data_IF_518709560070
#
_entry.id   IF_518709560070
#
_cell.length_a   1.000
_cell.length_b   1.000
_cell.length_c   1.000
_cell.angle_alpha   90.00
_cell.angle_beta   90.00
_cell.angle_gamma   90.00
#
_symmetry.space_group_name_H-M   'P 1'
#
loop_
_entity.id
_entity.type
_entity.pdbx_description
1 polymer ?
#
# COMPACT_ATOMS: atom_id res chain seq x y z
N UNK A 1 -29.87 22.81 -37.32
CA UNK A 1 -30.06 21.69 -37.70
C UNK A 1 -29.08 20.47 -36.90
N UNK A 2 -29.84 19.33 -36.37
CA UNK A 2 -28.98 18.33 -35.67
C UNK A 2 -28.60 17.70 -36.33
N UNK A 3 -27.28 16.92 -35.03
CA UNK A 3 -27.44 15.57 -34.93
C UNK A 3 -27.68 14.62 -35.62
N UNK A 4 -27.44 13.15 -35.13
CA UNK A 4 -25.93 12.48 -35.05
C UNK A 4 -25.63 10.98 -35.81
N UNK A 5 -24.37 10.02 -35.92
CA UNK A 5 -24.51 9.24 -35.56
C UNK A 5 -24.08 8.04 -34.68
N UNK A 6 -24.54 7.11 -34.34
CA UNK A 6 -24.52 6.10 -33.01
C UNK A 6 -24.24 4.78 -33.34
N UNK A 7 -23.18 4.19 -33.38
CA UNK A 7 -22.85 2.86 -33.48
C UNK A 7 -22.56 2.19 -31.99
N UNK A 8 -23.87 1.00 -32.19
CA UNK A 8 -23.52 0.51 -31.31
C UNK A 8 -23.08 -1.01 -31.61
N UNK A 9 -22.43 -1.20 -29.64
CA UNK A 9 -21.65 -2.50 -29.72
C UNK A 9 -22.73 -3.82 -29.89
N UNK A 10 -22.57 -4.81 -30.69
CA UNK A 10 -23.31 -6.29 -31.29
C UNK A 10 -22.33 -7.01 -29.18
N UNK A 11 -23.38 -7.93 -29.15
CA UNK A 11 -23.07 -8.74 -27.88
C UNK A 11 -22.39 -10.19 -28.11
N UNK A 12 -21.46 -10.91 -27.70
CA UNK A 12 -19.84 -11.69 -28.12
C UNK A 12 -20.36 -13.13 -28.83
N UNK A 13 -21.47 -13.28 -28.46
CA UNK A 13 -22.41 -14.85 -28.98
C UNK A 13 -22.20 -14.71 -30.79
N UNK A 14 -22.52 -13.75 -31.46
CA UNK A 14 -22.61 -13.78 -32.94
C UNK A 14 -21.75 -13.58 -33.77
N UNK A 15 -20.66 -13.11 -32.61
CA UNK A 15 -18.80 -12.98 -33.46
C UNK A 15 -18.60 -14.11 -33.47
N UNK A 16 -19.11 -15.43 -32.42
CA UNK A 16 -17.95 -16.98 -32.58
C UNK A 16 -18.59 -17.83 -33.55
N UNK A 17 -20.27 -16.86 -34.26
CA UNK A 17 -20.77 -18.40 -35.37
C UNK A 17 -20.00 -17.31 -36.49
N UNK A 18 -20.67 -16.57 -36.95
CA UNK A 18 -19.44 -15.64 -38.04
C UNK A 18 -17.98 -16.31 -38.22
N UNK A 19 -17.49 -16.57 -37.06
CA UNK A 19 -16.02 -16.61 -37.44
C UNK A 19 -15.83 -18.38 -37.40
N UNK A 20 -16.93 -19.11 -37.09
CA UNK A 20 -16.79 -20.30 -37.11
C UNK A 20 -17.50 -20.69 -38.88
N UNK A 21 -18.63 -20.33 -39.12
CA UNK A 21 -18.82 -20.32 -40.66
C UNK A 21 -17.74 -19.55 -41.84
N UNK A 22 -17.15 -18.41 -41.40
CA UNK A 22 -16.14 -18.01 -41.82
C UNK A 22 -14.98 -19.32 -41.76
N UNK A 23 -14.54 -19.79 -40.78
CA UNK A 23 -13.59 -20.99 -40.94
C UNK A 23 -14.19 -22.53 -41.80
N UNK A 24 -15.35 -22.35 -41.33
CA UNK A 24 -16.17 -23.94 -42.47
C UNK A 24 -15.49 -23.37 -44.16
N UNK A 25 -16.03 -22.38 -44.53
CA UNK A 25 -15.49 -21.86 -45.70
C UNK A 25 -14.24 -21.97 -46.07
N UNK A 26 -13.55 -21.72 -45.52
CA UNK A 26 -11.50 -21.75 -45.71
C UNK A 26 -11.35 -23.30 -45.86
N UNK A 27 -11.75 -24.59 -45.17
CA UNK A 27 -11.46 -25.80 -45.19
C UNK A 27 -11.57 -26.46 -46.89
N UNK A 28 -12.18 -25.81 -47.67
CA UNK A 28 -12.57 -26.51 -48.63
C UNK A 28 -11.17 -26.81 -49.67
N UNK A 29 -10.10 -26.34 -49.16
CA UNK A 29 -8.40 -26.51 -49.93
C UNK A 29 -7.49 -26.88 -48.94
N UNK A 30 -8.15 -27.66 -47.65
CA UNK A 30 -6.99 -28.34 -46.21
C UNK A 30 -7.07 -29.93 -46.80
N UNK A 31 -5.64 -30.02 -46.15
CA UNK A 31 -5.46 -31.82 -46.69
C UNK A 31 -6.42 -32.47 -45.19
N UNK A 32 -6.09 -33.72 -45.83
CA UNK A 32 -7.12 -34.78 -45.27
C UNK A 32 -7.00 -34.97 -43.76
N UNK A 33 -5.82 -35.00 -42.91
CA UNK A 33 -5.44 -34.70 -41.51
C UNK A 33 -6.31 -34.24 -40.67
N UNK A 34 -6.95 -32.32 -41.26
CA UNK A 34 -7.18 -31.17 -40.96
C UNK A 34 -8.65 -31.02 -41.15
N UNK A 35 -9.15 -32.28 -42.42
CA UNK A 35 -10.47 -32.52 -42.40
C UNK A 35 -11.31 -33.40 -41.12
N UNK A 36 -10.88 -34.13 -40.50
CA UNK A 36 -11.26 -34.95 -39.76
C UNK A 36 -10.86 -34.47 -38.36
N UNK A 37 -10.29 -33.22 -38.61
CA UNK A 37 -10.20 -33.01 -36.69
C UNK A 37 -11.10 -31.73 -37.01
N UNK A 38 -11.63 -31.19 -38.20
CA UNK A 38 -12.59 -29.79 -38.00
C UNK A 38 -14.29 -30.87 -37.97
N UNK A 39 -14.36 -32.06 -38.36
CA UNK A 39 -15.46 -32.65 -38.61
C UNK A 39 -16.00 -33.32 -37.09
N UNK A 40 -14.48 -33.74 -36.22
CA UNK A 40 -14.79 -34.28 -34.64
C UNK A 40 -15.07 -33.09 -33.89
N UNK A 41 -14.87 -32.17 -34.31
CA UNK A 41 -15.11 -30.79 -33.76
C UNK A 41 -16.20 -30.17 -34.17
N UNK A 42 -16.99 -30.30 -35.19
CA UNK A 42 -18.18 -29.93 -35.20
C UNK A 42 -19.44 -31.11 -34.84
N UNK A 43 -19.19 -32.45 -34.59
CA UNK A 43 -19.85 -33.07 -34.06
C UNK A 43 -20.18 -33.29 -32.82
N UNK A 44 -19.50 -32.62 -31.67
CA UNK A 44 -19.01 -32.36 -30.63
C UNK A 44 -19.96 -31.16 -30.09
N UNK A 45 -20.10 -30.61 -31.44
CA UNK A 45 -20.92 -29.10 -30.88
C UNK A 45 -22.87 -29.09 -31.32
N UNK A 46 -22.80 -29.97 -32.19
CA UNK A 46 -24.42 -30.29 -32.55
C UNK A 46 -25.08 -30.28 -31.06
N UNK A 47 -25.56 -30.51 -29.91
CA UNK A 47 -25.93 -30.24 -29.07
C UNK A 47 -26.61 -29.16 -28.60
N UNK A 48 -25.50 -28.36 -28.56
CA UNK A 48 -25.68 -26.97 -28.51
C UNK A 48 -26.61 -25.86 -29.38
N UNK A 49 -26.96 -26.93 -30.25
CA UNK A 49 -27.74 -26.07 -31.61
C UNK A 49 -28.84 -25.99 -31.80
N UNK A 50 -29.47 -26.68 -30.44
CA UNK A 50 -31.08 -27.39 -31.14
C UNK A 50 -31.88 -27.05 -29.90
N UNK A 51 -32.01 -25.47 -29.37
CA UNK A 51 -33.21 -25.37 -28.55
C UNK A 51 -33.96 -24.05 -29.62
N UNK A 52 -35.64 -24.57 -29.33
CA UNK A 52 -36.07 -23.55 -30.19
C UNK A 52 -36.43 -22.07 -29.75
N UNK A 53 -36.03 -21.07 -30.23
CA UNK A 53 -36.49 -19.71 -30.15
C UNK A 53 -38.30 -19.28 -30.64
N UNK A 54 -38.74 -19.29 -29.49
CA UNK A 54 -40.22 -18.49 -29.77
C UNK A 54 -40.79 -18.27 -28.31
N UNK A 55 -40.65 -17.13 -28.05
CA UNK A 55 -41.76 -16.23 -27.26
C UNK A 55 -41.62 -15.34 -26.60
N UNK A 56 -40.70 -13.69 -27.05
CA UNK A 56 -41.37 -12.68 -26.94
C UNK A 56 -41.48 -11.09 -27.15
N UNK A 57 -42.48 -10.46 -27.84
CA UNK A 57 -42.25 -9.39 -28.94
C UNK A 57 -41.74 -8.43 -27.97
N UNK A 58 -41.49 -7.32 -27.95
CA UNK A 58 -40.94 -6.44 -27.22
C UNK A 58 -41.77 -4.83 -26.65
N UNK A 59 -42.05 -4.79 -25.74
CA UNK A 59 -42.53 -3.52 -25.51
C UNK A 59 -41.32 -2.23 -24.69
N UNK A 60 -41.00 -1.34 -25.35
CA UNK A 60 -40.09 -0.22 -24.91
C UNK A 60 -40.52 0.69 -23.88
N UNK A 61 -38.73 0.69 -22.82
CA UNK A 61 -38.55 1.78 -22.47
C UNK A 61 -37.07 1.59 -21.88
N UNK A 62 -36.15 2.60 -22.45
CA UNK A 62 -35.09 3.19 -21.45
C UNK A 62 -33.94 2.28 -20.59
N UNK A 63 -32.95 1.62 -21.68
CA UNK A 63 -31.54 1.82 -20.86
C UNK A 63 -30.91 3.21 -20.83
N UNK A 64 -29.97 3.28 -19.98
CA UNK A 64 -28.80 4.54 -20.21
C UNK A 64 -27.93 4.07 -18.99
N UNK A 65 -26.79 3.68 -19.68
CA UNK A 65 -26.02 3.22 -18.96
C UNK A 65 -24.85 4.01 -17.99
N UNK A 66 -24.05 3.70 -17.15
CA UNK A 66 -23.23 4.68 -16.39
C UNK A 66 -22.34 4.73 -17.03
N UNK A 67 -21.51 5.87 -16.60
CA UNK A 67 -20.17 6.48 -16.49
C UNK A 67 -19.50 6.44 -14.99
N UNK A 68 -19.20 5.66 -14.39
CA UNK A 68 -18.76 5.42 -13.11
C UNK A 68 -16.88 6.71 -12.64
N UNK A 69 -17.20 7.49 -12.03
CA UNK A 69 -16.34 8.84 -11.39
C UNK A 69 -16.71 8.24 -9.89
N UNK A 70 -15.41 7.97 -9.26
CA UNK A 70 -15.27 7.48 -8.09
C UNK A 70 -16.18 8.24 -6.92
N UNK A 71 -16.42 7.18 -5.40
CA UNK A 71 -16.71 8.30 -4.34
C UNK A 71 -16.95 7.20 -3.18
N UNK A 72 -16.27 7.46 -2.16
CA UNK A 72 -16.49 6.53 -1.06
C UNK A 72 -17.87 5.81 -0.13
N UNK A 73 -17.90 4.68 -0.37
CA UNK A 73 -18.55 3.77 0.70
C UNK A 73 -19.79 4.68 1.69
N UNK A 74 -21.06 4.45 0.28
CA UNK A 74 -22.78 5.50 1.54
C UNK A 74 -22.97 4.04 2.24
N UNK A 75 -22.80 4.28 3.80
CA UNK A 75 -23.72 3.39 4.23
C UNK A 75 -25.62 3.71 3.86
N UNK A 76 -26.16 2.65 3.52
CA UNK A 76 -27.82 2.88 3.39
C UNK A 76 -28.51 4.07 4.21
N UNK A 77 -28.75 5.13 3.72
CA UNK A 77 -29.48 5.98 4.35
C UNK A 77 -30.42 5.95 3.84
N UNK A 78 -31.70 6.49 4.82
CA UNK A 78 -32.79 6.84 4.24
C UNK A 78 -33.16 7.93 3.21
N UNK A 79 -34.60 7.68 2.17
CA UNK A 79 -34.81 8.64 0.90
C UNK A 79 -34.56 10.04 1.56
N UNK A 80 -33.66 11.13 1.26
CA UNK A 80 -33.87 12.59 1.44
C UNK A 80 -34.74 12.90 0.29
N UNK A 81 -35.22 14.09 0.59
CA UNK A 81 -35.87 14.73 -0.40
C UNK A 81 -34.74 16.04 -0.82
N UNK A 82 -34.50 17.06 -1.57
CA UNK A 82 -33.74 18.34 -1.99
C UNK A 82 -34.67 19.03 -2.23
N UNK A 83 -35.27 20.44 -1.59
CA UNK A 83 -35.74 21.43 -1.51
C UNK A 83 -34.69 22.73 -1.82
N UNK A 84 -35.37 23.19 -3.53
CA UNK A 84 -34.52 24.33 -3.96
C UNK A 84 -35.73 25.34 -4.12
N UNK A 85 -35.29 26.14 -2.84
CA UNK A 85 -36.30 27.73 -3.26
C UNK A 85 -35.99 28.92 -3.95
N UNK A 86 -33.97 28.98 -3.94
CA UNK A 86 -34.10 30.19 -4.75
C UNK A 86 -32.90 29.49 -5.59
N UNK A 87 -33.22 29.07 -7.31
CA UNK A 87 -31.72 28.48 -8.08
C UNK A 87 -32.38 28.95 -9.40
N UNK A 88 -31.39 27.97 -10.68
CA UNK A 88 -32.26 27.52 -11.48
C UNK A 88 -34.17 27.55 -11.89
N UNK A 89 -34.47 26.43 -11.48
CA UNK A 89 -35.76 25.56 -11.42
C UNK A 89 -35.72 25.55 -9.78
N UNK A 90 -36.77 26.67 -9.01
CA UNK A 90 -37.19 26.39 -7.58
C UNK A 90 -38.16 25.04 -7.52
N UNK A 91 -38.24 23.97 -6.36
CA UNK A 91 -38.90 22.57 -6.53
C UNK A 91 -38.12 21.90 -5.87
N UNK A 92 -38.77 20.59 -5.58
CA UNK A 92 -38.63 19.46 -4.85
C UNK A 92 -38.04 18.65 -5.64
N UNK A 93 -36.81 17.81 -5.78
CA UNK A 93 -35.95 17.06 -6.14
C UNK A 93 -35.72 15.79 -5.44
N UNK A 94 -35.66 14.30 -5.57
CA UNK A 94 -35.84 13.34 -5.12
C UNK A 94 -33.92 13.00 -4.56
N UNK A 95 -33.33 13.70 -5.78
CA UNK A 95 -32.17 13.22 -6.18
C UNK A 95 -31.31 14.40 -6.13
N UNK A 96 -30.43 14.29 -4.93
CA UNK A 96 -29.02 15.17 -5.20
C UNK A 96 -28.66 15.74 -6.46
N UNK A 97 -28.08 14.60 -7.37
CA UNK A 97 -27.74 15.52 -9.07
C UNK A 97 -28.69 16.62 -9.49
N UNK A 98 -29.72 16.38 -9.45
CA UNK A 98 -31.12 17.26 -9.59
C UNK A 98 -31.08 18.14 -9.61
N UNK A 99 -30.85 18.47 -8.32
CA UNK A 99 -31.12 19.58 -7.01
C UNK A 99 -29.34 20.57 -7.64
N UNK A 100 -27.96 19.70 -7.51
CA UNK A 100 -26.65 20.14 -7.68
C UNK A 100 -27.07 20.75 -9.00
N UNK A 101 -27.69 20.42 -9.64
CA UNK A 101 -27.58 21.07 -11.11
C UNK A 101 -28.12 22.54 -11.04
N UNK A 102 -29.44 22.86 -10.23
CA UNK A 102 -30.10 23.98 -10.17
C UNK A 102 -29.71 24.83 -9.29
N UNK A 103 -28.54 24.67 -8.55
CA UNK A 103 -27.85 25.29 -7.40
C UNK A 103 -26.43 25.37 -7.75
N UNK A 104 -25.82 25.29 -9.12
CA UNK A 104 -24.24 24.99 -9.60
C UNK A 104 -24.66 26.12 -10.10
N UNK A 105 -23.59 27.42 -10.39
CA UNK A 105 -23.58 28.38 -11.01
C UNK A 105 -24.75 29.50 -10.77
N UNK A 106 -25.58 29.39 -9.95
CA UNK A 106 -26.99 30.20 -9.42
C UNK A 106 -25.98 31.04 -8.22
N UNK A 107 -26.41 32.60 -8.49
CA UNK A 107 -25.75 33.43 -7.24
C UNK A 107 -26.66 33.79 -5.93
N UNK A 108 -26.30 33.28 -5.17
CA UNK A 108 -27.25 33.50 -3.86
C UNK A 108 -28.67 32.19 -3.88
N UNK A 109 -28.09 30.91 -4.41
CA UNK A 109 -29.03 29.45 -4.32
C UNK A 109 -29.50 29.39 -2.80
N UNK A 110 -30.59 28.89 -3.05
CA UNK A 110 -31.05 28.96 -1.33
C UNK A 110 -31.52 27.20 -1.55
N UNK A 111 -31.10 26.58 -0.59
CA UNK A 111 -31.66 24.93 -0.59
C UNK A 111 -31.01 23.91 0.27
N UNK A 112 -32.11 22.61 0.89
CA UNK A 112 -32.04 22.23 1.66
C UNK A 112 -32.59 20.59 1.88
N UNK A 113 -31.82 19.92 2.25
CA UNK A 113 -32.46 18.76 2.70
C UNK A 113 -33.56 18.14 3.70
N UNK A 114 -34.56 17.38 3.13
CA UNK A 114 -35.15 17.02 3.91
C UNK A 114 -35.56 15.41 4.19
N UNK A 115 -35.76 14.74 5.34
CA UNK A 115 -36.09 13.59 5.29
C UNK A 115 -37.86 13.23 4.73
N UNK A 116 -38.40 14.29 4.54
CA UNK A 116 -40.16 14.14 4.37
C UNK A 116 -40.33 14.98 3.13
N UNK A 117 -41.26 14.32 1.99
CA UNK A 117 -41.87 15.64 0.66
C UNK A 117 -42.33 16.69 1.77
N UNK A 118 -43.21 16.28 2.48
CA UNK A 118 -43.89 17.92 3.20
C UNK A 118 -43.19 18.62 3.63
N UNK A 119 -42.34 18.05 4.32
CA UNK A 119 -40.85 19.32 5.10
C UNK A 119 -39.99 19.80 4.10
N UNK A 120 -39.77 19.77 2.74
CA UNK A 120 -39.77 20.24 1.89
C UNK A 120 -40.55 20.94 1.04
N UNK A 121 -41.82 20.85 1.04
CA UNK A 121 -42.54 21.06 0.51
C UNK A 121 -42.66 22.60 1.46
N UNK A 122 -42.95 22.82 2.90
CA UNK A 122 -43.04 23.73 3.77
C UNK A 122 -41.88 24.22 3.73
N UNK A 123 -40.89 24.41 3.29
CA UNK A 123 -39.44 25.18 2.83
C UNK A 123 -39.70 25.91 1.63
N UNK A 124 -40.40 25.33 0.64
CA UNK A 124 -41.01 25.87 -0.35
C UNK A 124 -41.99 27.22 -0.06
N UNK A 125 -42.84 26.67 0.69
CA UNK A 125 -43.68 27.62 0.70
C UNK A 125 -43.89 28.88 1.74
N UNK A 126 -43.26 28.55 2.37
CA UNK A 126 -42.28 29.65 3.17
C UNK A 126 -43.14 29.36 4.72
N UNK A 127 -44.29 28.50 4.30
CA UNK A 127 -44.91 27.88 5.87
C UNK A 127 -43.80 27.01 6.97
N UNK A 128 -42.62 27.86 7.90
CA UNK A 128 -41.84 26.59 8.97
C UNK A 128 -42.68 25.86 9.51
N UNK A 129 -42.96 24.05 8.91
CA UNK A 129 -43.69 23.39 9.47
C UNK A 129 -43.24 23.34 11.14
N UNK A 130 -43.95 22.85 12.31
CA UNK A 130 -43.57 23.18 13.55
C UNK A 130 -43.09 21.77 13.89
N UNK A 131 -41.57 22.29 13.92
CA UNK A 131 -40.76 21.72 14.57
C UNK A 131 -40.97 20.70 15.56
N UNK A 132 -41.63 20.12 15.97
CA UNK A 132 -41.41 19.14 17.61
C UNK A 132 -40.61 19.29 18.24
N UNK A 133 -40.80 20.61 18.73
CA UNK A 133 -40.55 21.47 20.07
C UNK A 133 -41.59 22.24 20.52
N UNK A 134 -42.57 21.58 21.91
CA UNK A 134 -42.59 22.36 23.03
C UNK A 134 -43.61 21.41 23.51
N UNK A 135 -43.23 20.65 25.04
CA UNK A 135 -44.05 20.07 25.78
C UNK A 135 -43.59 19.04 26.46
N UNK A 136 -42.70 18.31 27.12
CA UNK A 136 -42.43 17.60 28.28
C UNK A 136 -40.99 17.95 29.16
N UNK A 137 -40.61 18.12 30.08
CA UNK A 137 -39.13 18.15 30.81
C UNK A 137 -39.42 16.77 31.04
N UNK A 138 -38.36 15.96 30.71
CA UNK A 138 -37.75 14.84 31.15
C UNK A 138 -36.41 14.41 30.38
N UNK A 139 -35.41 14.59 31.44
CA UNK A 139 -33.91 14.55 30.73
C UNK A 139 -33.22 13.02 30.41
N UNK A 140 -33.04 13.33 28.88
CA UNK A 140 -32.31 12.42 28.16
C UNK A 140 -30.62 13.20 28.85
N UNK A 141 -30.61 12.70 29.91
CA UNK A 141 -29.49 12.83 30.27
C UNK A 141 -28.21 11.72 29.68
N UNK A 142 -27.56 11.77 28.38
CA UNK A 142 -26.26 11.25 28.08
C UNK A 142 -25.43 11.00 28.91
N UNK A 143 -24.59 9.94 28.91
CA UNK A 143 -23.66 9.62 30.06
C UNK A 143 -22.66 9.55 29.34
N UNK A 144 -21.24 9.80 29.25
CA UNK A 144 -19.78 9.75 28.74
C UNK A 144 -18.85 8.75 29.67
N UNK A 145 -18.88 7.45 29.38
CA UNK A 145 -17.86 6.92 30.39
C UNK A 145 -16.39 7.53 30.10
N UNK A 146 -15.28 7.43 30.74
CA UNK A 146 -13.53 7.57 30.05
C UNK A 146 -12.87 6.28 30.69
N UNK A 147 -12.43 5.30 30.53
CA UNK A 147 -11.45 4.23 30.41
C UNK A 147 -10.41 4.91 30.39
N UNK A 148 -9.59 5.40 29.62
CA UNK A 148 -8.66 6.03 28.93
C UNK A 148 -8.79 7.30 29.03
N UNK A 149 -8.11 7.58 29.75
CA UNK A 149 -7.99 9.20 29.76
C UNK A 149 -7.17 10.37 30.64
N UNK A 150 -7.30 11.96 31.04
CA UNK A 150 -6.27 12.31 32.00
C UNK A 150 -6.94 11.73 33.46
N UNK A 151 -8.99 11.74 33.92
CA UNK A 151 -9.42 11.14 34.73
C UNK A 151 -10.60 10.27 34.20
N UNK A 152 -10.62 9.17 34.63
CA UNK A 152 -10.87 8.34 34.46
C UNK A 152 -12.26 8.03 35.30
N UNK A 153 -13.47 8.11 34.70
CA UNK A 153 -15.52 8.18 35.46
C UNK A 153 -16.39 8.43 34.44
N UNK A 154 -17.13 8.57 34.84
CA UNK A 154 -18.51 8.85 34.03
C UNK A 154 -19.04 10.68 34.43
N UNK A 155 -19.47 11.33 33.02
CA UNK A 155 -19.60 12.06 33.20
C UNK A 155 -21.27 12.61 32.40
N UNK A 156 -21.99 13.33 32.54
CA UNK A 156 -22.76 13.91 32.37
C UNK A 156 -22.98 15.09 31.68
N UNK A 157 -21.95 15.45 31.31
CA UNK A 157 -21.41 17.06 30.33
C UNK A 157 -20.51 16.36 29.55
N UNK A 158 -20.54 16.57 28.08
CA UNK A 158 -19.59 16.36 27.06
C UNK A 158 -18.42 17.17 26.94
N UNK A 159 -18.83 18.65 27.59
CA UNK A 159 -17.35 19.56 28.04
C UNK A 159 -16.49 18.81 28.50
N UNK A 160 -17.03 18.48 29.82
CA UNK A 160 -16.25 18.30 30.87
C UNK A 160 -15.26 16.58 30.48
N UNK A 161 -16.25 15.74 29.81
CA UNK A 161 -15.34 14.70 29.34
C UNK A 161 -14.50 14.76 27.86
N UNK A 162 -14.63 15.61 27.04
CA UNK A 162 -13.75 16.09 26.34
C UNK A 162 -12.47 16.18 26.48
N UNK A 163 -12.52 17.35 27.87
CA UNK A 163 -11.23 17.61 28.52
C UNK A 163 -10.55 16.63 29.16
N UNK A 164 -10.97 15.37 29.30
CA UNK A 164 -10.23 14.20 29.92
C UNK A 164 -9.55 13.32 28.39
N UNK A 165 -10.09 13.86 27.42
CA UNK A 165 -9.69 12.83 26.39
C UNK A 165 -8.57 13.59 25.27
N UNK A 166 -8.69 15.29 24.86
CA UNK A 166 -8.30 15.89 23.94
C UNK A 166 -6.88 15.75 24.29
N UNK A 167 -5.99 15.64 23.18
CA UNK A 167 -4.65 15.37 23.85
C UNK A 167 -3.93 14.47 24.56
N UNK A 168 -4.83 13.25 24.80
CA UNK A 168 -4.19 12.60 25.71
C UNK A 168 -4.26 11.05 24.65
N UNK A 169 -2.90 10.43 25.39
CA UNK A 169 -2.63 9.08 23.68
C UNK A 169 -2.99 7.96 24.32
N UNK A 170 -3.82 7.74 22.96
CA UNK A 170 -4.85 6.76 22.87
C UNK A 170 -6.08 6.66 24.09
N UNK A 171 -6.55 7.39 23.74
CA UNK A 171 -8.07 7.39 25.21
C UNK A 171 -9.23 6.54 24.68
N UNK A 172 -9.70 6.01 25.86
CA UNK A 172 -10.46 4.95 25.15
C UNK A 172 -12.15 5.50 26.43
N UNK A 173 -13.61 6.09 25.73
CA UNK A 173 -14.35 6.82 26.14
C UNK A 173 -15.84 6.20 24.90
N UNK A 174 -17.22 5.82 25.81
CA UNK A 174 -17.81 5.85 24.91
C UNK A 174 -19.27 6.25 25.69
N UNK A 175 -20.53 6.73 25.02
CA UNK A 175 -21.48 7.53 24.71
C UNK A 175 -22.59 6.32 25.24
N UNK A 176 -23.22 6.33 26.55
CA UNK A 176 -24.54 5.83 27.11
C UNK A 176 -25.89 6.75 27.36
N UNK A 177 -26.96 5.70 27.24
CA UNK A 177 -28.02 5.68 27.46
C UNK A 177 -28.58 6.23 28.95
N UNK A 178 -27.51 5.28 29.88
CA UNK A 178 -27.91 4.65 31.05
C UNK A 178 -26.50 4.96 31.82
N UNK A 179 -26.73 5.54 33.51
CA UNK A 179 -25.32 6.11 33.91
C UNK A 179 -24.84 4.56 34.15
N UNK A 180 -25.39 3.63 34.77
CA UNK A 180 -25.30 2.04 35.35
C UNK A 180 -24.56 1.33 34.47
N UNK A 181 -24.55 1.91 32.72
CA UNK A 181 -23.77 1.04 31.55
C UNK A 181 -22.22 1.89 31.68
N UNK A 182 -22.44 3.00 31.80
CA UNK A 182 -21.67 3.73 31.75
C UNK A 182 -20.40 3.53 33.01
N UNK A 183 -20.82 3.21 34.03
CA UNK A 183 -20.38 3.06 35.75
C UNK A 183 -19.11 1.01 35.04
N UNK A 184 -19.85 0.44 34.48
CA UNK A 184 -19.88 -0.52 34.01
C UNK A 184 -18.34 -0.81 33.13
N UNK A 185 -18.49 -0.14 32.21
CA UNK A 185 -17.30 0.67 31.20
C UNK A 185 -16.21 1.00 31.50
N UNK A 186 -16.65 1.72 32.96
CA UNK A 186 -15.53 2.42 33.23
C UNK A 186 -14.08 1.18 34.11
N UNK A 187 -15.20 0.40 35.09
CA UNK A 187 -14.67 -0.25 35.81
C UNK A 187 -14.19 -1.60 35.35
N UNK A 188 -14.18 -2.59 33.89
CA UNK A 188 -13.81 -3.57 33.27
C UNK A 188 -12.41 -2.52 32.57
N UNK A 189 -12.31 -1.32 32.87
CA UNK A 189 -10.44 -0.48 32.63
C UNK A 189 -9.71 -0.75 33.32
N UNK A 190 -10.37 -0.78 34.41
CA UNK A 190 -9.48 -0.73 35.90
C UNK A 190 -8.89 -2.09 36.48
N UNK A 191 -8.99 -3.38 36.28
CA UNK A 191 -9.40 -4.64 36.16
C UNK A 191 -8.21 -4.73 35.43
N UNK A 192 -7.99 -4.11 34.20
CA UNK A 192 -6.80 -4.42 33.14
C UNK A 192 -5.62 -4.18 34.14
N UNK A 193 -5.38 -2.68 35.20
CA UNK A 193 -4.24 -2.74 35.73
C UNK A 193 -3.87 -3.19 36.82
N UNK A 194 -4.46 -4.16 37.44
CA UNK A 194 -3.74 -4.89 38.87
C UNK A 194 -2.87 -5.84 38.06
N UNK A 195 -1.55 -5.99 38.44
CA UNK A 195 -0.27 -6.55 37.79
C UNK A 195 -0.88 -7.60 38.84
N UNK A 196 -1.60 -8.88 38.95
CA UNK A 196 -1.58 -9.93 39.01
C UNK A 196 -0.10 -10.70 39.38
N UNK A 197 0.53 -10.96 40.55
CA UNK A 197 1.59 -12.07 40.89
C UNK A 197 1.64 -12.97 39.67
N UNK A 198 3.04 -12.76 39.34
CA UNK A 198 3.49 -14.65 38.79
C UNK A 198 4.30 -15.01 39.90
N UNK A 199 3.49 -16.50 39.42
CA UNK A 199 4.67 -17.25 40.53
C UNK A 199 6.04 -17.12 39.72
N UNK A 200 6.72 -16.94 41.17
CA UNK A 200 8.20 -17.31 41.16
C UNK A 200 8.55 -18.07 40.74
N UNK A 201 9.51 -17.85 40.05
CA UNK A 201 10.35 -19.09 39.41
C UNK A 201 11.24 -20.10 39.90
N UNK A 202 11.24 -21.37 40.03
CA UNK A 202 11.33 -22.58 40.69
C UNK A 202 13.28 -22.00 40.63
N UNK A 203 14.06 -21.97 42.11
CA UNK A 203 14.96 -21.65 41.99
C UNK A 203 15.12 -20.62 43.13
N UNK A 204 14.46 -20.10 43.86
CA UNK A 204 14.95 -19.01 44.46
C UNK A 204 15.02 -19.70 46.33
N UNK A 205 16.34 -20.05 46.72
CA UNK A 205 16.97 -20.70 48.10
C UNK A 205 16.10 -19.51 48.93
N UNK A 206 15.50 -20.06 49.98
CA UNK A 206 15.45 -19.29 51.10
C UNK A 206 16.56 -18.94 52.21
N UNK A 207 17.01 -18.30 51.95
CA UNK A 207 18.14 -17.45 52.95
C UNK A 207 19.33 -17.13 52.12
N UNK A 208 19.81 -16.27 53.21
CA UNK A 208 21.08 -15.60 52.55
C UNK A 208 22.32 -16.75 52.25
N UNK A 209 23.07 -16.72 51.48
CA UNK A 209 24.30 -17.81 51.48
C UNK A 209 24.86 -17.16 52.75
N UNK A 210 25.99 -18.60 53.00
CA UNK A 210 26.50 -18.31 54.41
C UNK A 210 28.13 -19.13 54.28
N UNK A 211 28.89 -18.37 54.71
CA UNK A 211 30.03 -18.65 54.49
C UNK A 211 30.48 -20.18 54.90
N UNK A 212 31.90 -20.61 54.91
CA UNK A 212 32.11 -22.39 55.36
C UNK A 212 31.99 -21.84 57.16
N UNK A 213 32.24 -21.01 57.34
CA UNK A 213 32.27 -20.66 58.87
C UNK A 213 30.67 -20.15 59.49
N UNK A 214 30.12 -20.26 58.92
CA UNK A 214 28.89 -19.64 59.18
C UNK A 214 28.15 -18.32 59.31
N UNK A 215 29.18 -17.67 58.71
CA UNK A 215 28.47 -16.05 58.24
C UNK A 215 28.15 -15.96 57.11
N UNK A 216 27.09 -14.71 57.14
CA UNK A 216 26.22 -13.87 56.19
C UNK A 216 27.12 -13.33 55.57
N UNK A 217 26.91 -13.65 54.24
CA UNK A 217 27.55 -12.25 53.22
C UNK A 217 26.87 -11.13 53.13
N UNK A 218 28.11 -9.59 53.54
CA UNK A 218 27.43 -8.63 53.42
C UNK A 218 27.07 -8.24 52.31
N UNK A 219 25.71 -7.34 52.36
CA UNK A 219 25.33 -6.90 50.89
C UNK A 219 26.40 -6.90 49.39
N UNK A 220 25.80 -7.68 48.48
CA UNK A 220 26.63 -7.41 47.92
C UNK A 220 27.92 -7.76 47.15
N UNK A 221 28.43 -8.67 48.31
CA UNK A 221 29.57 -9.65 48.74
C UNK A 221 29.60 -10.90 48.37
N UNK A 222 28.65 -11.73 48.01
CA UNK A 222 28.37 -12.77 47.87
C UNK A 222 28.62 -13.72 47.08
N UNK A 223 29.25 -15.24 46.27
CA UNK A 223 29.15 -15.68 44.61
C UNK A 223 27.57 -15.61 44.35
N UNK A 224 28.25 -15.05 43.07
CA UNK A 224 26.70 -14.86 42.14
C UNK A 224 26.22 -17.17 41.94
N UNK A 225 25.34 -17.21 42.23
CA UNK A 225 24.43 -18.07 42.24
C UNK A 225 24.87 -19.34 41.18
N UNK A 226 24.93 -20.29 41.18
CA UNK A 226 25.62 -21.25 39.81
C UNK A 226 24.63 -20.96 38.64
N UNK A 227 24.85 -20.11 37.66
CA UNK A 227 23.88 -20.04 36.66
C UNK A 227 23.15 -18.32 36.48
N UNK A 228 23.24 -17.65 37.73
CA UNK A 228 23.29 -15.82 37.13
C UNK A 228 23.93 -15.45 35.78
N UNK A 229 23.22 -14.99 34.93
CA UNK A 229 24.51 -14.07 34.03
C UNK A 229 23.99 -12.33 34.74
N UNK A 230 24.77 -12.00 34.43
CA UNK A 230 25.50 -10.70 35.14
C UNK A 230 24.85 -9.56 34.18
N UNK A 231 23.59 -8.63 34.72
CA UNK A 231 22.49 -7.73 34.54
C UNK A 231 23.16 -6.80 33.65
N UNK A 232 24.32 -6.64 32.95
CA UNK A 232 25.08 -5.01 32.06
C UNK A 232 24.42 -3.61 32.93
N UNK A 233 25.48 -3.44 33.61
CA UNK A 233 25.48 -1.84 33.93
C UNK A 233 25.69 -0.98 32.69
N UNK A 234 25.15 0.19 32.31
CA UNK A 234 25.45 0.44 31.61
C UNK A 234 26.51 1.71 31.32
N UNK A 235 27.39 1.63 32.60
CA UNK A 235 27.97 2.81 33.13
C UNK A 235 29.53 1.82 32.95
N UNK A 236 29.27 0.62 33.04
CA UNK A 236 30.74 -0.22 32.94
C UNK A 236 31.40 -0.98 31.91
N UNK A 237 32.51 -1.50 31.58
CA UNK A 237 33.47 -1.91 30.53
C UNK A 237 34.20 -2.75 31.05
N UNK A 238 33.62 -3.50 30.39
CA UNK A 238 34.95 -4.79 30.62
C UNK A 238 35.78 -4.59 29.70
N UNK A 239 37.39 -4.02 29.74
CA UNK A 239 38.77 -3.87 29.27
C UNK A 239 38.92 -5.41 28.68
N UNK A 240 39.17 -5.39 27.56
CA UNK A 240 39.15 -7.08 26.99
C UNK A 240 40.84 -6.88 26.77
N UNK A 241 41.85 -5.84 27.22
CA UNK A 241 42.91 -6.57 27.28
C UNK A 241 43.15 -6.41 28.50
N UNK A 242 42.88 -6.67 29.74
CA UNK A 242 43.09 -6.03 30.87
C UNK A 242 41.81 -7.55 31.71
N UNK A 243 40.99 -7.70 30.87
CA UNK A 243 39.45 -8.38 32.05
C UNK A 243 39.23 -7.77 33.09
N UNK A 244 39.61 -6.34 33.68
CA UNK A 244 39.20 -5.56 34.64
C UNK A 244 37.92 -5.15 33.76
N UNK A 245 36.91 -4.74 35.18
CA UNK A 245 35.77 -3.75 35.25
C UNK A 245 36.13 -2.25 35.29
N UNK A 246 35.89 -1.34 34.03
CA UNK A 246 36.57 -0.17 34.65
C UNK A 246 34.82 0.34 34.21
N UNK A 247 35.40 2.07 34.36
CA UNK A 247 34.10 2.71 34.46
C UNK A 247 33.91 3.41 33.07
N UNK A 248 33.58 3.67 32.25
CA UNK A 248 32.84 4.20 31.06
C UNK A 248 33.05 6.06 31.20
N UNK A 249 34.23 6.31 30.19
CA UNK A 249 34.46 7.83 30.05
C UNK A 249 32.99 8.97 29.60
N UNK A 250 32.82 10.13 30.18
CA UNK A 250 32.10 10.92 30.24
C UNK A 250 31.94 10.74 27.97
N UNK A 251 32.53 11.13 27.73
CA UNK A 251 33.30 10.61 26.30
C UNK A 251 32.20 9.61 25.07
N UNK A 252 32.74 8.40 26.28
CA UNK A 252 32.15 6.76 25.82
C UNK A 252 30.67 6.84 25.98
N UNK A 253 30.33 7.94 26.97
CA UNK A 253 28.47 7.56 27.30
C UNK A 253 27.80 8.47 26.20
N UNK A 254 28.54 10.13 25.69
CA UNK A 254 28.07 10.57 24.77
C UNK A 254 27.90 10.35 23.45
N UNK A 255 28.93 9.19 22.35
CA UNK A 255 29.08 8.55 21.77
C UNK A 255 27.57 7.62 21.68
N UNK A 256 27.49 6.81 22.56
CA UNK A 256 25.99 6.01 22.74
C UNK A 256 24.74 6.70 22.56
N UNK A 257 24.33 7.88 22.83
CA UNK A 257 23.46 8.59 22.69
C UNK A 257 23.24 9.36 20.99
N UNK A 258 24.36 8.70 20.12
CA UNK A 258 24.00 9.82 18.79
C UNK A 258 23.96 8.72 17.91
N UNK A 259 23.27 7.61 18.66
CA UNK A 259 22.76 6.69 17.30
C UNK A 259 21.55 7.18 17.26
N UNK A 260 21.30 7.54 15.44
CA UNK A 260 20.25 8.29 14.78
C UNK A 260 19.01 6.94 15.08
N UNK A 261 18.13 7.59 15.72
CA UNK A 261 16.69 6.58 15.85
C UNK A 261 16.58 6.47 14.01
N UNK A 262 16.40 5.65 13.65
CA UNK A 262 15.98 5.19 12.02
C UNK A 262 14.61 5.68 12.10
N UNK A 263 14.95 6.76 11.45
CA UNK A 263 13.65 7.49 10.63
C UNK A 263 12.68 6.78 10.49
N UNK A 264 11.64 5.96 10.99
CA UNK A 264 10.67 4.90 10.28
C UNK A 264 10.13 4.51 11.40
N UNK A 265 8.80 3.81 10.97
CA UNK A 265 8.11 2.72 11.91
C UNK A 265 9.41 1.72 12.61
N UNK A 266 9.08 1.23 13.48
CA UNK A 266 10.33 0.02 14.17
C UNK A 266 9.83 -1.09 13.28
N UNK A 267 10.76 -1.33 12.51
CA UNK A 267 10.71 -2.89 11.46
C UNK A 267 10.87 -3.06 9.98
N UNK A 268 10.54 -2.08 9.42
CA UNK A 268 10.86 -1.60 8.22
C UNK A 268 11.88 -1.50 7.50
N UNK A 269 12.53 -2.37 6.40
CA UNK A 269 13.52 -2.24 5.67
C UNK A 269 13.47 -1.17 4.92
N UNK A 270 14.83 -0.04 5.18
CA UNK A 270 14.98 1.48 4.27
C UNK A 270 15.75 0.54 3.03
N UNK A 271 15.41 1.20 2.16
CA UNK A 271 16.44 1.00 0.73
C UNK A 271 16.28 1.59 -0.25
N UNK A 272 17.45 2.48 -0.59
CA UNK A 272 17.37 3.61 -1.37
C UNK A 272 17.86 3.39 -2.27
N UNK A 273 17.19 3.45 -3.60
CA UNK A 273 18.16 3.13 -4.76
C UNK A 273 17.72 4.39 -6.05
N UNK A 274 19.05 4.57 -7.06
CA UNK A 274 19.34 5.16 -7.91
C UNK A 274 19.89 5.07 -8.85
N UNK A 275 19.59 5.40 -10.09
CA UNK A 275 20.08 4.97 -11.70
C UNK A 275 21.02 6.40 -12.23
N UNK A 276 22.27 6.11 -12.50
CA UNK A 276 23.06 6.76 -13.03
C UNK A 276 23.29 6.79 -14.78
N UNK A 277 22.90 7.32 -15.78
CA UNK A 277 23.25 6.96 -17.40
C UNK A 277 24.16 7.84 -17.58
N UNK A 278 25.96 7.68 -17.93
CA UNK A 278 26.42 8.77 -18.93
C UNK A 278 26.29 8.62 -20.25
N UNK A 279 26.31 10.28 -21.00
CA UNK A 279 26.24 10.23 -22.18
C UNK A 279 25.08 9.62 -22.50
N UNK A 280 23.74 9.65 -21.90
CA UNK A 280 22.45 9.52 -22.22
C UNK A 280 22.01 9.64 -23.74
N UNK A 281 21.69 8.80 -23.86
CA UNK A 281 21.09 8.97 -25.75
C UNK A 281 21.82 8.75 -26.52
N UNK A 282 23.40 8.52 -26.40
CA UNK A 282 24.41 8.31 -27.42
C UNK A 282 24.69 6.47 -27.80
N UNK A 283 25.15 6.25 -28.63
CA UNK A 283 25.74 4.88 -28.38
C UNK A 283 26.57 4.64 -27.63
N UNK A 284 27.38 5.39 -26.98
CA UNK A 284 28.43 5.41 -25.93
C UNK A 284 27.48 5.68 -24.55
N UNK A 285 26.59 5.35 -24.85
CA UNK A 285 25.56 5.59 -23.04
C UNK A 285 26.33 4.34 -22.23
N UNK A 286 26.31 4.47 -21.24
CA UNK A 286 26.80 4.16 -19.72
C UNK A 286 26.37 3.65 -18.32
N UNK A 287 25.21 2.93 -18.37
CA UNK A 287 24.20 3.21 -17.28
C UNK A 287 24.94 2.51 -15.65
N UNK A 288 24.65 2.53 -14.96
CA UNK A 288 24.66 1.83 -13.85
C UNK A 288 23.41 1.86 -12.51
N UNK A 289 23.55 1.19 -11.90
CA UNK A 289 22.52 0.85 -11.09
C UNK A 289 23.34 0.89 -9.65
N UNK A 290 22.47 1.43 -8.63
CA UNK A 290 22.79 1.71 -7.09
C UNK A 290 21.67 1.18 -6.43
N UNK A 291 22.16 0.76 -5.28
CA UNK A 291 20.98 0.00 -4.02
C UNK A 291 21.97 0.51 -2.78
N UNK A 292 21.71 1.06 -1.91
CA UNK A 292 22.15 1.51 -0.75
C UNK A 292 20.76 0.98 0.28
N UNK A 293 21.49 -0.05 1.47
CA UNK A 293 20.74 -0.45 2.56
C UNK A 293 20.77 0.20 3.92
N UNK A 294 22.17 0.88 3.98
CA UNK A 294 22.80 1.20 4.88
C UNK A 294 24.49 1.28 4.84
N UNK A 295 24.88 1.74 5.95
CA UNK A 295 26.31 1.83 6.27
C UNK A 295 26.50 0.80 6.85
N UNK A 296 26.07 0.33 7.87
CA UNK A 296 25.93 -1.18 8.59
C UNK A 296 25.95 -2.28 7.83
N UNK A 297 25.76 -2.13 6.47
CA UNK A 297 25.10 -3.32 6.12
C UNK A 297 25.80 -3.17 4.15
N UNK A 298 27.18 -3.16 3.88
CA UNK A 298 27.66 -2.92 3.13
C UNK A 298 27.96 -4.33 2.20
N UNK A 299 27.41 -5.59 2.81
CA UNK A 299 27.29 -6.74 2.32
C UNK A 299 26.21 -6.99 1.28
N UNK A 300 25.08 -5.98 1.20
CA UNK A 300 23.93 -6.04 0.76
C UNK A 300 23.70 -4.56 -0.28
N UNK A 301 24.47 -4.05 -0.73
CA UNK A 301 25.19 -2.65 -0.85
C UNK A 301 25.34 -3.16 -2.84
N UNK A 302 24.50 -2.57 -3.33
CA UNK A 302 25.04 -2.79 -4.71
C UNK A 302 25.37 -1.99 -5.78
N UNK A 303 26.10 -1.85 -6.51
CA UNK A 303 27.05 -1.01 -7.85
C UNK A 303 27.96 -2.05 -8.79
N UNK A 304 26.42 -1.86 -9.90
CA UNK A 304 27.01 -2.57 -11.00
C UNK A 304 26.50 -1.44 -12.22
N UNK A 305 27.00 -2.23 -13.23
CA UNK A 305 26.54 -1.27 -14.28
C UNK A 305 25.27 -1.92 -15.23
N UNK A 306 24.36 -1.05 -15.98
CA UNK A 306 23.10 -1.82 -16.72
C UNK A 306 23.71 -3.08 -17.46
N UNK A 307 22.91 -3.80 -17.19
CA UNK A 307 23.04 -5.29 -18.39
C UNK A 307 21.92 -4.74 -19.50
N UNK A 308 22.71 -5.22 -20.78
CA UNK A 308 22.35 -4.61 -22.27
C UNK A 308 22.40 -4.00 -22.98
N UNK A 309 22.00 -3.63 -24.05
CA UNK A 309 22.21 -3.18 -25.01
C UNK A 309 21.11 -1.46 -25.04
N UNK A 310 20.65 -1.22 -24.23
CA UNK A 310 19.75 -0.57 -23.90
C UNK A 310 20.31 0.45 -22.60
N UNK A 311 21.32 1.48 -22.72
CA UNK A 311 22.02 2.17 -21.51
C UNK A 311 21.18 3.19 -21.35
N UNK A 312 20.44 3.51 -20.67
CA UNK A 312 19.21 4.61 -20.38
C UNK A 312 18.99 4.85 -18.57
N UNK A 313 18.70 6.18 -18.26
CA UNK A 313 18.95 6.26 -16.72
C UNK A 313 17.69 5.88 -16.96
N UNK A 314 16.57 5.87 -17.08
CA UNK A 314 15.21 5.51 -16.70
C UNK A 314 15.15 3.96 -16.34
N UNK A 315 15.64 3.12 -17.42
CA UNK A 315 16.04 1.56 -17.29
C UNK A 315 17.26 1.07 -16.18
N UNK A 316 18.27 2.25 -15.92
CA UNK A 316 18.71 1.68 -14.27
C UNK A 316 17.87 2.28 -13.01
N UNK A 317 17.18 3.34 -12.86
CA UNK A 317 16.08 3.42 -11.72
C UNK A 317 15.64 2.44 -11.70
N UNK A 318 14.83 1.82 -12.93
CA UNK A 318 13.86 0.83 -12.50
C UNK A 318 14.16 -0.74 -11.99
N UNK A 319 15.61 -0.51 -13.17
CA UNK A 319 16.48 -1.90 -12.19
C UNK A 319 17.10 -2.27 -10.97
N UNK A 320 17.46 -0.47 -10.72
CA UNK A 320 17.68 -0.46 -9.21
C UNK A 320 16.54 -1.29 -8.13
N UNK A 321 15.58 -0.41 -8.48
CA UNK A 321 14.29 -0.87 -7.77
C UNK A 321 14.26 -2.50 -7.95
N UNK A 322 14.07 -3.09 -9.00
CA UNK A 322 14.08 -4.49 -9.64
C UNK A 322 15.28 -5.39 -8.32
N UNK A 323 16.19 -4.89 -8.10
CA UNK A 323 17.55 -5.39 -7.90
C UNK A 323 17.36 -4.95 -5.90
N UNK A 324 17.16 -4.05 -5.51
CA UNK A 324 16.54 -4.04 -4.36
C UNK A 324 15.52 -4.62 -3.93
N UNK A 325 14.46 -5.11 -4.63
CA UNK A 325 13.52 -6.52 -4.26
C UNK A 325 14.50 -7.71 -4.48
N UNK A 326 14.61 -8.11 -5.11
CA UNK A 326 15.35 -9.07 -4.74
C UNK A 326 16.61 -9.88 -3.78
N UNK A 327 17.41 -8.47 -3.31
CA UNK A 327 18.26 -8.68 -2.46
C UNK A 327 17.63 -8.31 -0.97
N UNK A 328 15.99 -7.77 -1.01
CA UNK A 328 15.36 -7.56 0.15
C UNK A 328 14.33 -8.56 0.69
N UNK A 329 14.54 -9.10 1.81
CA UNK A 329 14.04 -10.74 2.03
C UNK A 329 12.60 -10.03 2.25
N UNK A 330 11.99 -11.69 1.78
CA UNK A 330 10.81 -11.14 1.46
C UNK A 330 9.82 -11.24 2.26
N UNK A 331 10.03 -11.67 3.36
CA UNK A 331 9.13 -11.51 4.89
C UNK A 331 9.04 -10.19 5.70
N UNK A 332 9.69 -9.45 5.09
CA UNK A 332 9.71 -8.16 5.63
C UNK A 332 9.54 -7.04 4.81
N UNK A 333 8.86 -5.85 5.90
CA UNK A 333 8.26 -4.85 5.20
C UNK A 333 9.40 -4.39 4.82
N UNK A 334 8.65 -3.69 3.57
CA UNK A 334 10.00 -2.64 2.61
C UNK A 334 9.84 -1.30 2.34
N UNK A 335 10.44 -0.29 2.89
CA UNK A 335 10.43 0.97 2.31
C UNK A 335 11.70 1.37 0.69
N UNK A 336 11.14 1.47 0.10
CA UNK A 336 12.01 1.69 -1.59
C UNK A 336 12.18 3.71 -1.30
N UNK A 337 13.16 4.38 -1.34
CA UNK A 337 13.29 5.54 -1.22
C UNK A 337 13.75 5.51 -2.72
N UNK A 338 13.31 6.48 -3.55
CA UNK A 338 13.57 6.79 -4.96
C UNK A 338 13.48 8.06 -5.10
N UNK A 339 14.30 8.91 -6.15
CA UNK A 339 14.34 10.24 -6.49
C UNK A 339 13.52 10.50 -7.74
N UNK A 340 13.17 9.07 -8.37
CA UNK A 340 12.92 9.31 -9.72
C UNK A 340 11.10 8.52 -9.52
N UNK A 341 10.70 10.24 -9.82
CA UNK A 341 9.20 9.79 -10.06
C UNK A 341 8.39 9.44 -11.27
N UNK A 342 9.15 8.79 -12.12
CA UNK A 342 9.07 8.24 -13.09
C UNK A 342 8.89 6.80 -13.06
N UNK A 343 10.42 5.95 -12.21
CA UNK A 343 10.07 5.09 -11.75
C UNK A 343 9.25 4.51 -11.15
N UNK A 344 8.54 5.32 -9.94
CA UNK A 344 7.57 5.14 -8.69
C UNK A 344 6.51 5.58 -9.84
N UNK A 345 5.65 6.40 -10.34
CA UNK A 345 4.47 6.23 -11.36
C UNK A 345 4.33 5.29 -12.50
N UNK A 346 5.85 4.62 -12.96
CA UNK A 346 5.23 3.02 -13.67
C UNK A 346 4.93 2.09 -13.02
N UNK A 347 6.05 2.04 -11.83
CA UNK A 347 5.29 0.24 -10.54
C UNK A 347 4.02 1.11 -9.47
N UNK A 348 3.45 2.28 -10.02
CA UNK A 348 2.01 2.34 -8.78
C UNK A 348 1.02 2.87 -9.89
N UNK A 349 1.13 3.73 -10.36
CA UNK A 349 -0.31 4.42 -11.03
C UNK A 349 -0.12 4.15 -12.89
N UNK A 350 0.76 3.82 -13.51
CA UNK A 350 0.37 3.57 -15.05
C UNK A 350 0.22 1.85 -15.34
N UNK A 351 1.46 0.98 -14.12
CA UNK A 351 1.05 -0.62 -14.40
C UNK A 351 -0.54 -0.52 -14.37
N UNK A 352 -1.42 0.00 -13.48
CA UNK A 352 -2.96 -0.71 -13.56
C UNK A 352 -3.53 -0.12 -15.26
N UNK A 353 -3.28 1.01 -15.44
CA UNK A 353 -3.74 1.53 -16.96
C UNK A 353 -3.12 1.17 -18.26
N UNK A 354 -1.88 0.46 -18.00
CA UNK A 354 -1.32 -0.72 -18.90
C UNK A 354 -1.56 -2.00 -18.99
N UNK A 355 -1.84 -2.50 -17.57
CA UNK A 355 -2.39 -3.87 -18.03
C UNK A 355 -3.87 -4.37 -18.48
N UNK A 356 -4.73 -3.00 -18.23
CA UNK A 356 -5.74 -2.95 -19.17
C UNK A 356 -5.34 -2.63 -20.12
N UNK A 357 -4.72 -2.13 -20.78
CA UNK A 357 -4.58 -1.53 -21.78
C UNK A 357 -3.56 -2.87 -22.90
N UNK A 358 -3.32 -3.77 -22.59
CA UNK A 358 -2.32 -5.03 -23.06
C UNK A 358 -0.73 -4.34 -23.20
N UNK A 359 -0.35 -3.77 -22.45
CA UNK A 359 0.83 -2.91 -22.58
C UNK A 359 1.03 -1.90 -23.94
N UNK A 360 0.19 -1.33 -24.01
CA UNK A 360 0.24 -0.23 -24.88
C UNK A 360 -0.01 0.84 -24.84
N UNK A 361 0.80 1.82 -25.49
CA UNK A 361 0.53 3.17 -25.38
C UNK A 361 -0.92 4.29 -25.31
N UNK A 362 -0.99 5.05 -25.70
CA UNK A 362 -2.38 6.13 -26.33
C UNK A 362 -1.65 6.06 -27.55
N UNK A 363 -0.15 6.10 -27.79
CA UNK A 363 -0.22 6.27 -29.66
C UNK A 363 -0.21 5.04 -29.91
N UNK A 364 -0.48 4.05 -29.73
CA UNK A 364 -0.30 2.45 -30.07
C UNK A 364 1.05 1.69 -30.62
N UNK A 365 1.71 2.24 -29.26
CA UNK A 365 3.24 2.08 -29.17
C UNK A 365 3.29 0.83 -28.08
N UNK A 366 4.41 -0.08 -28.20
CA UNK A 366 4.35 -0.95 -26.89
C UNK A 366 5.14 -0.03 -26.00
N UNK A 367 4.63 0.00 -24.79
CA UNK A 367 5.21 0.20 -23.36
C UNK A 367 6.76 0.09 -23.24
N UNK A 368 7.67 1.40 -23.07
CA UNK A 368 9.09 1.61 -22.98
C UNK A 368 9.24 0.64 -21.72
N UNK A 369 10.32 0.13 -21.30
CA UNK A 369 11.03 -1.04 -20.64
C UNK A 369 9.83 -1.67 -19.84
N UNK A 370 8.82 -2.22 -20.37
CA UNK A 370 7.66 -3.49 -20.08
C UNK A 370 8.22 -4.26 -19.73
N UNK A 371 9.69 -4.78 -20.16
CA UNK A 371 10.11 -6.15 -19.17
C UNK A 371 10.61 -6.02 -17.90
N UNK A 372 11.66 -5.00 -17.61
CA UNK A 372 11.89 -4.46 -15.94
C UNK A 372 10.38 -4.55 -15.47
N UNK A 373 9.63 -3.57 -15.75
CA UNK A 373 8.16 -2.90 -15.17
C UNK A 373 7.17 -4.18 -14.87
N UNK A 374 7.62 -5.30 -15.53
CA UNK A 374 6.77 -6.50 -15.57
C UNK A 374 7.55 -7.55 -14.47
N UNK A 375 8.79 -7.63 -14.59
CA UNK A 375 9.50 -7.98 -13.37
C UNK A 375 8.84 -7.86 -11.87
N UNK A 376 9.47 -6.45 -11.72
CA UNK A 376 8.67 -5.33 -10.88
C UNK A 376 7.65 -5.75 -10.07
N UNK A 377 6.68 -5.83 -10.73
CA UNK A 377 5.38 -6.24 -10.30
C UNK A 377 5.27 -7.53 -9.63
N UNK A 378 6.00 -8.38 -10.64
CA UNK A 378 5.65 -9.54 -10.03
C UNK A 378 6.31 -10.28 -8.74
N UNK A 379 7.34 -9.48 -8.62
CA UNK A 379 7.74 -9.44 -7.22
C UNK A 379 7.05 -8.33 -6.19
N UNK A 380 6.36 -7.97 -6.47
CA UNK A 380 5.58 -6.93 -5.87
C UNK A 380 3.95 -7.72 -5.36
N UNK A 381 3.80 -8.58 -6.67
CA UNK A 381 2.79 -9.51 -5.94
C UNK A 381 2.94 -10.67 -5.58
N UNK A 382 4.16 -10.79 -5.55
CA UNK A 382 4.68 -12.42 -4.86
C UNK A 382 4.48 -11.58 -3.11
N UNK A 383 5.56 -10.67 -2.96
CA UNK A 383 5.23 -10.01 -1.30
C UNK A 383 3.95 -9.32 -1.29
N UNK A 384 2.87 -9.37 -1.32
CA UNK A 384 1.98 -8.77 -1.40
C UNK A 384 0.85 -10.39 -0.76
N UNK A 385 0.91 -11.13 -1.92
CA UNK A 385 0.46 -12.90 -1.24
C UNK A 385 1.10 -13.37 0.37
N UNK A 386 2.47 -12.38 0.30
CA UNK A 386 2.59 -12.99 1.94
C UNK A 386 2.41 -12.04 2.56
N UNK A 387 1.65 -11.54 2.76
CA UNK A 387 0.86 -9.83 3.79
C UNK A 387 1.79 -9.12 4.14
N UNK A 388 2.96 -9.19 3.26
CA UNK A 388 4.15 -7.73 3.43
C UNK A 388 3.52 -6.89 2.55
N UNK A 389 4.11 -5.45 3.21
CA UNK A 389 4.22 -4.42 2.84
C UNK A 389 5.48 -3.85 2.26
N UNK A 390 5.18 -3.59 0.79
CA UNK A 390 5.85 -2.76 -0.07
C UNK A 390 5.79 -1.26 -0.32
N UNK A 391 6.54 -0.30 0.16
CA UNK A 391 5.99 1.19 0.15
C UNK A 391 7.37 1.99 -0.55
N UNK A 392 6.49 2.67 -1.26
CA UNK A 392 7.74 3.74 -2.19
C UNK A 392 7.74 5.03 -2.11
N UNK A 393 8.65 5.69 -1.37
CA UNK A 393 8.80 7.11 -1.02
C UNK A 393 9.68 7.64 -1.96
N UNK A 394 8.91 9.12 -2.32
CA UNK A 394 9.65 9.86 -3.39
C UNK A 394 10.50 10.81 -2.68
N UNK A 395 11.40 10.61 -2.76
CA UNK A 395 12.87 11.71 -2.52
C UNK A 395 13.20 13.16 -3.29
N UNK A 396 13.26 14.38 -2.92
CA UNK A 396 13.86 15.22 -3.68
C UNK A 396 15.55 15.32 -3.91
N UNK A 397 15.93 15.08 -5.71
CA UNK A 397 17.35 14.90 -5.69
C UNK A 397 18.13 16.03 -4.91
N UNK A 398 19.00 15.46 -5.05
CA UNK A 398 19.90 16.68 -4.28
C UNK A 398 19.45 17.40 -2.84
N UNK A 399 18.94 16.80 -2.04
CA UNK A 399 18.27 17.54 -1.00
C UNK A 399 19.01 17.02 0.02
N UNK A 400 20.67 16.50 0.17
CA UNK A 400 21.50 16.18 1.54
C UNK A 400 20.85 14.69 1.72
N UNK A 401 20.49 14.46 1.48
CA UNK A 401 20.07 12.95 2.17
C UNK A 401 21.21 11.97 2.13
N UNK A 402 21.36 11.89 3.06
CA UNK A 402 22.49 11.33 2.98
C UNK A 402 22.27 9.08 2.44
N UNK A 403 21.16 8.76 2.64
CA UNK A 403 20.96 7.76 1.86
C UNK A 403 20.76 7.82 0.10
N UNK A 404 19.94 8.92 -0.29
CA UNK A 404 20.11 8.85 -1.76
C UNK A 404 21.17 9.33 -2.34
N UNK A 405 22.25 10.16 -1.54
CA UNK A 405 23.21 10.56 -2.39
C UNK A 405 24.59 9.18 -2.04
N UNK A 406 24.34 7.96 -1.64
CA UNK A 406 24.75 7.28 -1.42
C UNK A 406 24.80 5.77 -2.20
N UNK A 407 23.48 6.24 -2.75
CA UNK A 407 23.09 5.27 -4.31
C UNK A 407 23.61 5.91 -5.10
N UNK A 408 22.79 7.45 -5.53
CA UNK A 408 23.55 7.90 -6.25
C UNK A 408 25.03 7.39 -6.88
N UNK A 409 26.16 7.83 -6.07
CA UNK A 409 27.67 7.56 -5.33
C UNK A 409 27.66 5.91 -6.27
N UNK A 410 26.84 5.26 -5.46
CA UNK A 410 26.75 3.70 -6.19
C UNK A 410 26.63 3.20 -7.49
N UNK A 411 25.66 4.12 -7.97
CA UNK A 411 25.10 4.24 -9.41
C UNK A 411 26.16 4.52 -10.49
N UNK A 412 26.53 5.73 -10.05
CA UNK A 412 27.79 6.30 -10.49
C UNK A 412 28.86 5.34 -10.97
N UNK A 413 29.22 5.22 -10.02
CA UNK A 413 30.39 3.95 -9.70
C UNK A 413 29.96 2.81 -10.58
N UNK A 414 28.85 2.05 -10.96
CA UNK A 414 28.79 1.24 -11.51
C UNK A 414 28.52 1.85 -13.10
N UNK A 415 27.99 3.02 -13.47
CA UNK A 415 28.33 3.32 -14.68
C UNK A 415 29.61 3.68 -15.41
N UNK A 416 30.34 3.67 -14.46
CA UNK A 416 32.01 4.20 -14.53
C UNK A 416 32.50 2.14 -14.66
N UNK A 417 32.15 0.99 -14.20
CA UNK A 417 32.40 0.27 -14.33
C UNK A 417 32.50 -0.68 -15.82
N UNK A 418 33.84 -1.27 -16.22
CA UNK A 418 33.77 -1.81 -17.48
C UNK A 418 32.41 -2.97 -17.46
N UNK A 419 32.18 -2.79 -19.03
CA UNK A 419 31.05 -4.38 -19.11
C UNK A 419 32.33 -5.98 -18.99
N UNK A 420 32.04 -6.50 -17.79
CA UNK A 420 32.54 -7.44 -17.04
C UNK A 420 32.21 -9.07 -18.22
N UNK A 421 31.46 -8.64 -19.00
CA UNK A 421 30.47 -9.48 -20.00
C UNK A 421 31.07 -9.86 -21.40
N UNK A 422 32.44 -9.00 -21.78
CA UNK A 422 32.53 -9.71 -22.82
C UNK A 422 33.69 -10.47 -22.98
N UNK A 423 34.30 -11.03 -22.15
CA UNK A 423 35.41 -12.59 -22.36
C UNK A 423 34.95 -13.33 -22.53
N UNK A 424 33.64 -14.35 -22.15
CA UNK A 424 33.05 -15.68 -22.06
C UNK A 424 32.66 -15.63 -23.77
N UNK A 425 32.20 -14.86 -24.49
CA UNK A 425 31.64 -15.04 -25.69
C UNK A 425 33.21 -15.30 -26.69
N UNK A 426 34.16 -14.28 -26.64
CA UNK A 426 35.60 -13.79 -27.31
C UNK A 426 36.59 -15.53 -27.23
N UNK A 427 36.34 -16.09 -26.19
CA UNK A 427 37.17 -17.77 -26.53
C UNK A 427 36.36 -18.86 -26.69
N UNK A 428 35.28 -18.86 -27.13
CA UNK A 428 34.43 -19.15 -27.85
C UNK A 428 33.82 -19.37 -29.12
N UNK A 429 34.56 -18.02 -29.80
CA UNK A 429 34.81 -17.65 -31.04
C UNK A 429 36.24 -17.82 -31.39
N UNK A 430 37.24 -17.70 -30.92
CA UNK A 430 39.09 -18.33 -31.00
C UNK A 430 38.57 -19.40 -31.35
N UNK A 431 38.18 -20.44 -30.16
CA UNK A 431 38.04 -21.89 -30.21
C UNK A 431 37.35 -22.17 -31.67
N UNK A 432 36.24 -21.38 -32.65
CA UNK A 432 35.75 -22.24 -33.48
C UNK A 432 36.52 -21.68 -34.75
N UNK A 433 37.30 -20.32 -34.39
CA UNK A 433 38.72 -20.09 -35.74
C UNK A 433 39.71 -21.01 -35.76
N UNK A 434 40.06 -21.65 -34.66
CA UNK A 434 41.12 -22.56 -34.62
C UNK A 434 40.86 -23.75 -35.23
N UNK A 435 39.51 -24.38 -34.99
CA UNK A 435 38.59 -25.45 -34.85
C UNK A 435 38.69 -25.85 -36.81
N UNK A 436 38.33 -24.33 -37.58
CA UNK A 436 38.04 -24.66 -38.95
C UNK A 436 39.41 -24.10 -39.44
N UNK A 437 40.33 -24.21 -39.02
CA UNK A 437 41.87 -23.84 -39.69
C UNK A 437 42.51 -25.48 -39.81
N UNK A 438 42.11 -26.04 -38.99
CA UNK A 438 43.04 -27.63 -38.76
C UNK A 438 41.88 -28.51 -39.67
N UNK A 439 40.85 -27.98 -40.81
CA UNK A 439 40.20 -29.21 -41.59
C UNK A 439 40.67 -28.37 -43.00
N UNK A 440 41.33 -27.88 -43.63
CA UNK A 440 41.61 -26.82 -44.87
C UNK A 440 42.68 -27.72 -45.11
#
# INVERSE_FOLDING_TARGET
MELPFNAAVEPPTRLVLVCMERALRLSSTASPRIKRSIDAISELAKPFLTLPINQFEPDMSSVSENVAAGTKRKRNGEPKFYAVKIGFQPGIYNHWNECLAQVTGFKGAVFQSFPSREEADAFLTGNRAPSPQDGSASACTKFYGIQKGRVPGVYTDWAKAQDQVRGFRGPRYRKFSTREAAEAFVRNGQTTSNKDSLPGAPGLMEGNPKDNAGDEYAAGTGPLPPGAEDGFDPNILLDPTTGKIVYKTPEQKQERKIQPKPSGPPGMLKIYTDGSALRNGTSQARAGVGVYFGPDDESRNVSEPLAGSRQTNQRAELTAISRALDIAPKHRDVTIFTDSKYSIDCVTVWCINWQRNNWVTSTQKPVENKDLIQAILSKIEERKSLKVKTLFEWVKGHNKDAGNEAADRLAVNGANMEDVKTEELSESAESAKHRSKAKS
#
